data_IF_197999752437
#
_entry.id   IF_197999752437
#
_cell.length_a   1.000
_cell.length_b   1.000
_cell.length_c   1.000
_cell.angle_alpha   90.00
_cell.angle_beta   90.00
_cell.angle_gamma   90.00
#
_symmetry.space_group_name_H-M   'P 1'
#
loop_
_entity.id
_entity.type
_entity.pdbx_description
1 polymer ?
#
# COMPACT_ATOMS: atom_id res chain seq x y z
N UNK A 1 14.89 20.78 -12.97
CA UNK A 1 14.21 19.32 -13.88
C UNK A 1 13.09 19.78 -14.17
N UNK A 2 12.68 19.14 -14.84
CA UNK A 2 10.83 19.14 -15.39
C UNK A 2 10.14 18.61 -14.29
N UNK A 3 8.46 18.60 -14.35
CA UNK A 3 7.70 18.15 -13.55
C UNK A 3 7.83 16.80 -14.02
N UNK A 4 7.91 16.50 -14.86
CA UNK A 4 7.54 15.06 -15.59
C UNK A 4 8.46 14.44 -14.44
N UNK A 5 10.02 14.78 -15.02
CA UNK A 5 11.32 14.04 -14.19
C UNK A 5 11.05 13.72 -12.80
N UNK A 6 10.22 15.00 -12.03
CA UNK A 6 9.82 14.74 -10.44
C UNK A 6 8.65 13.92 -10.32
N UNK A 7 7.80 13.58 -11.33
CA UNK A 7 6.90 12.99 -10.74
C UNK A 7 6.87 11.18 -11.18
N UNK A 8 7.57 11.48 -12.13
CA UNK A 8 8.64 9.86 -12.42
C UNK A 8 9.28 9.03 -11.54
N UNK A 9 10.13 10.29 -10.55
CA UNK A 9 10.50 10.25 -9.53
C UNK A 9 10.06 9.40 -8.39
N UNK A 10 9.16 10.44 -7.95
CA UNK A 10 7.97 9.97 -6.99
C UNK A 10 7.60 8.72 -7.09
N UNK A 11 6.95 8.30 -8.37
CA UNK A 11 6.08 6.99 -8.88
C UNK A 11 7.05 5.93 -8.05
N UNK A 12 8.05 6.01 -9.04
CA UNK A 12 9.53 4.71 -8.39
C UNK A 12 10.06 4.72 -6.93
N UNK A 13 9.84 5.74 -6.86
CA UNK A 13 9.87 5.57 -5.00
C UNK A 13 8.79 4.78 -4.49
N UNK A 14 7.29 5.05 -4.68
CA UNK A 14 6.15 4.65 -4.85
C UNK A 14 6.44 2.73 -4.65
N UNK A 15 6.68 2.39 -5.81
CA UNK A 15 6.73 0.83 -6.40
C UNK A 15 7.96 0.48 -5.50
N UNK A 16 9.76 1.13 -5.26
CA UNK A 16 10.34 1.25 -4.40
C UNK A 16 9.83 1.10 -2.89
N UNK A 17 9.02 1.91 -2.26
CA UNK A 17 8.66 1.32 -0.91
C UNK A 17 7.37 0.38 -0.74
N UNK A 18 6.34 0.08 -1.63
CA UNK A 18 5.58 -1.25 -1.49
C UNK A 18 7.09 -2.39 -1.40
N UNK A 19 7.47 -2.64 -2.10
CA UNK A 19 8.63 -3.56 -2.57
C UNK A 19 9.39 -3.91 -0.69
N UNK A 20 9.89 -2.46 -0.39
CA UNK A 20 10.93 -2.62 1.05
C UNK A 20 10.13 -2.81 2.07
N UNK A 21 8.55 -2.34 2.31
CA UNK A 21 7.97 -2.53 3.09
C UNK A 21 7.92 -3.66 3.22
N UNK A 22 7.21 -4.73 1.21
CA UNK A 22 6.67 -5.56 1.56
C UNK A 22 7.75 -6.87 1.97
N UNK A 23 9.17 -6.75 1.37
CA UNK A 23 10.30 -7.79 2.19
C UNK A 23 10.92 -7.21 3.35
N UNK A 24 10.65 -6.37 4.29
CA UNK A 24 11.95 -5.74 5.21
C UNK A 24 11.06 -4.56 5.97
N UNK A 25 10.28 -5.10 5.87
CA UNK A 25 9.01 -3.73 7.10
C UNK A 25 9.81 -3.71 8.54
N UNK A 26 10.42 -4.77 9.04
CA UNK A 26 10.53 -5.09 10.49
C UNK A 26 11.57 -4.39 10.75
N UNK A 27 12.63 -3.72 9.81
CA UNK A 27 13.77 -3.13 9.66
C UNK A 27 13.47 -1.86 9.81
N UNK A 28 12.28 -1.01 9.38
CA UNK A 28 11.97 -0.52 9.00
C UNK A 28 12.04 0.51 10.62
N UNK A 29 12.66 2.61 10.69
CA UNK A 29 13.07 2.84 11.76
C UNK A 29 12.27 4.69 11.77
N UNK A 30 12.64 4.67 10.81
CA UNK A 30 11.76 6.16 10.92
C UNK A 30 12.13 7.15 9.80
N UNK A 31 13.58 6.93 8.95
CA UNK A 31 14.23 7.39 7.86
C UNK A 31 13.64 6.57 6.85
N UNK A 32 13.11 7.05 5.80
CA UNK A 32 12.36 6.37 4.85
C UNK A 32 13.78 6.38 3.69
N UNK A 33 14.29 7.19 3.78
CA UNK A 33 15.48 7.35 2.71
C UNK A 33 16.63 6.35 2.89
N UNK A 34 17.00 6.79 4.16
CA UNK A 34 17.94 5.56 4.23
C UNK A 34 17.30 3.93 3.87
N UNK A 35 16.10 3.71 4.33
CA UNK A 35 15.69 2.81 4.52
C UNK A 35 15.10 1.98 3.07
N UNK A 36 15.13 2.65 2.17
CA UNK A 36 14.77 2.24 0.69
C UNK A 36 16.06 2.20 0.09
N UNK A 37 17.23 2.88 0.54
CA UNK A 37 18.72 2.66 0.10
C UNK A 37 19.12 1.78 0.82
N UNK A 38 19.35 1.05 1.59
CA UNK A 38 19.51 0.06 2.09
C UNK A 38 18.57 -0.86 1.42
N UNK A 39 17.08 -1.13 1.25
CA UNK A 39 16.68 -2.10 0.81
C UNK A 39 17.45 -2.32 -1.01
N UNK A 40 17.64 -1.15 -1.44
CA UNK A 40 18.31 -1.36 -2.71
C UNK A 40 19.63 -2.22 -2.63
N UNK A 41 20.06 -1.88 -1.78
CA UNK A 41 21.45 -1.80 -1.54
C UNK A 41 21.67 -3.45 -1.29
N UNK A 42 21.02 -3.62 -1.12
CA UNK A 42 20.63 -5.35 -0.08
C UNK A 42 20.25 -6.49 -1.34
N UNK A 43 18.83 -5.74 -1.90
CA UNK A 43 18.56 -6.48 -3.40
C UNK A 43 20.01 -6.64 -4.20
N UNK A 44 20.32 -5.29 -4.36
CA UNK A 44 21.48 -5.54 -5.36
C UNK A 44 22.74 -6.42 -4.88
N UNK A 45 23.03 -6.45 -4.07
CA UNK A 45 24.03 -7.80 -2.96
C UNK A 45 23.71 -9.04 -2.85
N UNK A 46 22.62 -8.67 -3.58
CA UNK A 46 22.15 -10.20 -3.09
C UNK A 46 21.66 -11.14 -1.77
N UNK A 47 21.74 -9.59 -1.02
CA UNK A 47 21.19 -10.03 0.82
C UNK A 47 19.98 -10.65 0.75
N UNK A 48 18.53 -9.70 -0.10
CA UNK A 48 17.46 -10.15 -0.19
C UNK A 48 17.18 -10.96 -1.66
N UNK A 49 16.47 -11.56 -1.41
CA UNK A 49 16.33 -12.62 -2.95
C UNK A 49 14.73 -11.81 -3.34
N UNK A 50 14.70 -11.78 -4.86
CA UNK A 50 13.92 -10.58 -5.41
C UNK A 50 14.06 -11.10 -7.01
N UNK A 51 12.54 -12.09 -7.10
CA UNK A 51 12.84 -12.45 -8.24
C UNK A 51 11.68 -11.60 -8.81
N UNK A 52 12.16 -10.94 -9.99
CA UNK A 52 11.35 -9.80 -10.51
C UNK A 52 9.92 -10.08 -11.11
N UNK A 53 9.41 -11.56 -11.27
CA UNK A 53 8.62 -11.93 -12.78
C UNK A 53 7.84 -12.40 -11.27
N UNK A 54 7.95 -12.91 -10.13
CA UNK A 54 7.19 -12.98 -9.17
C UNK A 54 6.60 -11.66 -8.08
N UNK A 55 7.55 -10.55 -8.12
CA UNK A 55 7.24 -9.66 -7.67
C UNK A 55 6.32 -8.75 -8.74
N UNK A 56 6.93 -8.77 -10.12
CA UNK A 56 6.26 -7.86 -11.04
C UNK A 56 4.65 -8.17 -10.77
N UNK A 57 4.24 -9.46 -10.85
CA UNK A 57 2.87 -10.24 -10.54
C UNK A 57 2.19 -10.42 -9.63
N UNK A 58 2.90 -9.58 -8.92
CA UNK A 58 2.42 -9.57 -7.33
C UNK A 58 1.74 -7.99 -6.97
N UNK A 59 2.78 -6.97 -7.59
CA UNK A 59 2.43 -5.78 -7.85
C UNK A 59 1.37 -4.92 -8.45
N UNK A 60 1.21 -5.66 -9.83
CA UNK A 60 -0.21 -5.62 -10.89
C UNK A 60 -1.21 -6.17 -10.75
N UNK A 61 -0.99 -7.50 -9.70
CA UNK A 61 -2.41 -7.98 -8.80
C UNK A 61 -2.56 -6.91 -8.04
N UNK A 62 -2.05 -6.68 -7.19
CA UNK A 62 -2.46 -5.45 -6.05
C UNK A 62 -3.01 -4.40 -6.53
N UNK A 63 -2.21 -4.14 -7.39
CA UNK A 63 -3.00 -2.59 -8.27
C UNK A 63 -4.27 -3.00 -8.97
N UNK A 64 -4.52 -4.04 -10.01
CA UNK A 64 -5.71 -4.58 -10.41
C UNK A 64 -7.00 -4.28 -9.67
N UNK A 65 -6.39 -4.84 -7.88
CA UNK A 65 -7.37 -5.15 -7.46
C UNK A 65 -8.05 -3.79 -6.53
N UNK A 66 -6.88 -2.70 -6.26
CA UNK A 66 -7.12 -0.86 -6.26
C UNK A 66 -7.66 -0.83 -7.45
N UNK A 67 -7.72 -1.06 -8.24
CA UNK A 67 -8.08 -0.38 -9.39
C UNK A 67 -10.04 -0.36 -9.53
N UNK A 68 -10.24 -2.01 -9.26
CA UNK A 68 -11.53 -2.65 -9.15
C UNK A 68 -12.17 -2.08 -8.02
N UNK A 69 -11.87 -1.59 -6.60
CA UNK A 69 -12.24 -1.32 -5.86
C UNK A 69 -12.40 0.33 -5.61
N UNK A 70 -11.98 1.54 -5.96
CA UNK A 70 -11.54 3.00 -5.99
C UNK A 70 -11.24 3.56 -7.17
N UNK A 71 -10.27 2.37 -7.53
CA UNK A 71 -9.25 3.57 -8.74
C UNK A 71 -8.44 4.45 -8.53
N UNK A 72 -8.32 5.49 -9.15
CA UNK A 72 -6.82 7.17 -8.61
C UNK A 72 -7.20 7.07 -7.66
N UNK A 73 -8.39 6.54 -7.03
CA UNK A 73 -9.10 8.11 -5.65
C UNK A 73 -8.85 6.59 -4.11
N UNK A 74 -8.64 5.76 -4.64
CA UNK A 74 -8.33 4.84 -3.67
C UNK A 74 -7.22 5.63 -2.90
N UNK A 75 -6.01 5.80 -2.67
CA UNK A 75 -5.06 6.50 -1.54
C UNK A 75 -5.49 8.21 -1.25
N UNK A 76 -6.49 8.96 -2.31
CA UNK A 76 -6.49 10.73 -2.19
C UNK A 76 -7.07 10.52 -0.47
N UNK A 77 -6.95 12.27 -0.51
CA UNK A 77 -7.42 12.64 0.77
C UNK A 77 -9.63 12.16 0.65
N UNK A 78 -10.48 12.54 1.51
CA UNK A 78 -11.47 12.34 1.45
C UNK A 78 -12.09 12.83 2.66
N UNK A 79 -13.28 13.77 2.39
CA UNK A 79 -14.24 14.29 4.04
C UNK A 79 -15.70 13.89 3.25
N UNK A 80 -16.01 12.84 4.10
CA UNK A 80 -17.24 12.51 3.64
C UNK A 80 -17.10 11.58 2.13
N UNK A 81 -18.18 12.36 1.40
CA UNK A 81 -18.07 11.73 -0.24
C UNK A 81 -17.13 12.80 -0.81
N UNK A 82 -16.68 13.89 -0.26
CA UNK A 82 -16.07 14.64 -1.02
C UNK A 82 -14.57 14.07 -1.30
N UNK A 83 -14.10 13.89 -2.41
CA UNK A 83 -12.64 13.54 -2.79
C UNK A 83 -11.89 15.20 -3.15
N UNK A 84 -10.45 14.80 -2.50
CA UNK A 84 -9.94 16.24 -2.47
C UNK A 84 -8.56 16.32 -3.54
N UNK A 85 -8.24 14.77 -4.08
CA UNK A 85 -7.36 14.40 -5.29
C UNK A 85 -5.89 14.55 -4.21
N UNK A 86 -5.65 14.80 -3.03
CA UNK A 86 -4.21 14.55 -2.98
C UNK A 86 -3.82 13.33 -1.98
N UNK A 87 -3.28 12.78 -2.44
CA UNK A 87 -2.67 11.61 -2.29
C UNK A 87 -1.78 11.44 -0.66
N UNK A 88 -2.18 10.67 -0.03
CA UNK A 88 -1.52 10.67 1.02
C UNK A 88 -0.81 9.12 1.35
N UNK A 89 0.61 9.28 1.72
CA UNK A 89 1.33 8.29 1.26
C UNK A 89 1.31 7.67 2.63
N UNK A 90 0.93 7.72 3.62
CA UNK A 90 0.65 6.54 5.16
C UNK A 90 -0.48 5.57 4.71
N UNK A 91 -1.35 6.33 4.00
CA UNK A 91 -3.01 5.62 3.61
C UNK A 91 -2.25 4.47 2.04
N UNK A 92 -1.58 5.05 1.22
CA UNK A 92 -0.98 4.13 0.72
C UNK A 92 -0.32 2.70 0.98
N UNK A 93 0.91 3.02 2.53
CA UNK A 93 1.45 2.19 2.65
C UNK A 93 0.03 1.39 3.66
N UNK A 94 -0.56 1.94 4.17
CA UNK A 94 -1.00 0.92 4.68
C UNK A 94 -2.21 -0.12 3.89
N UNK A 95 -2.54 0.85 2.83
CA UNK A 95 -3.38 -0.45 2.05
C UNK A 95 -2.62 -1.18 1.21
N UNK A 96 -1.66 -0.92 0.93
CA UNK A 96 -0.88 -1.89 -0.75
C UNK A 96 -0.26 -2.57 0.38
N UNK A 97 0.45 -2.31 1.86
CA UNK A 97 0.72 -3.81 2.22
C UNK A 97 0.18 -4.14 3.20
N UNK A 98 -1.29 -3.70 3.56
CA UNK A 98 -2.38 -4.75 4.89
C UNK A 98 -3.41 -5.65 3.85
N UNK A 99 -3.41 -5.20 2.39
CA UNK A 99 -3.78 -5.97 1.39
C UNK A 99 -3.16 -7.57 1.30
N UNK A 100 -2.09 -7.85 1.27
CA UNK A 100 -1.09 -8.56 0.69
C UNK A 100 -0.91 -10.03 1.71
N UNK A 101 -2.00 -9.52 2.96
CA UNK A 101 -1.93 -11.27 3.45
C UNK A 101 -3.24 -11.99 2.86
N UNK A 102 -3.74 -10.95 1.82
CA UNK A 102 -5.17 -11.67 1.46
C UNK A 102 -4.68 -11.66 0.02
N UNK A 103 -3.92 -11.13 -0.55
CA UNK A 103 -3.84 -11.25 -2.15
C UNK A 103 -3.86 -12.43 -3.00
N UNK A 104 -3.37 -13.36 -2.56
CA UNK A 104 -3.01 -14.69 -2.78
C UNK A 104 -4.38 -15.22 -2.65
N UNK A 105 -5.21 -15.12 -2.12
CA UNK A 105 -6.48 -15.91 -2.27
C UNK A 105 -7.07 -15.19 -3.06
N UNK A 106 -6.99 -14.08 -4.31
CA UNK A 106 -7.73 -13.59 -4.98
C UNK A 106 -7.79 -14.36 -6.36
N UNK A 107 -8.09 -14.79 -7.61
CA UNK A 107 -7.51 -15.67 -8.58
C UNK A 107 -6.84 -14.63 -9.45
N UNK A 108 -5.80 -15.25 -10.06
CA UNK A 108 -4.87 -14.25 -11.12
C UNK A 108 -5.61 -13.82 -11.99
N UNK A 109 -6.63 -14.30 -12.90
CA UNK A 109 -7.67 -13.94 -13.97
C UNK A 109 -8.72 -12.94 -12.86
N UNK A 110 -8.44 -11.33 -13.24
CA UNK A 110 -9.75 -10.57 -12.80
C UNK A 110 -11.11 -10.91 -12.94
N UNK A 111 -11.15 -11.75 -14.24
CA UNK A 111 -12.48 -12.01 -14.91
C UNK A 111 -12.83 -13.14 -13.86
N UNK A 112 -12.26 -13.89 -12.63
CA UNK A 112 -13.26 -14.87 -12.10
C UNK A 112 -13.27 -14.40 -10.55
N UNK A 113 -13.08 -12.81 -10.30
CA UNK A 113 -13.29 -12.12 -8.66
C UNK A 113 -14.29 -12.50 -8.50
N UNK A 114 -14.84 -12.61 -7.33
CA UNK A 114 -16.21 -12.21 -6.71
C UNK A 114 -16.18 -11.45 -6.26
N UNK A 115 -17.25 -11.11 -6.79
CA UNK A 115 -18.26 -9.58 -7.01
C UNK A 115 -18.59 -8.87 -5.10
N UNK A 116 -19.13 -9.85 -5.03
CA UNK A 116 -20.03 -9.86 -3.45
C UNK A 116 -18.40 -9.08 -3.03
N UNK A 117 -17.27 -10.16 -2.56
CA UNK A 117 -15.71 -10.20 -2.12
C UNK A 117 -15.32 -8.75 -2.09
N UNK A 118 -15.47 -8.16 -3.43
CA UNK A 118 -14.64 -7.28 -4.07
C UNK A 118 -16.09 -5.80 -3.58
N UNK A 119 -17.07 -6.31 -3.30
CA UNK A 119 -17.79 -5.02 -2.50
C UNK A 119 -17.57 -5.14 -1.09
N UNK A 120 -17.26 -5.60 -0.54
CA UNK A 120 -16.96 -5.87 0.85
C UNK A 120 -16.03 -4.96 0.92
N UNK A 121 -15.00 -5.53 0.45
CA UNK A 121 -13.70 -4.95 0.36
C UNK A 121 -13.74 -3.09 -0.19
N UNK A 122 -14.53 -2.81 -0.80
CA UNK A 122 -15.03 -1.68 -1.28
C UNK A 122 -15.46 -0.96 0.35
N UNK A 123 -16.25 -1.30 0.64
CA UNK A 123 -16.96 -0.92 2.07
C UNK A 123 -15.72 -0.71 3.10
N UNK A 124 -15.41 -1.78 3.34
CA UNK A 124 -14.46 -1.62 4.32
C UNK A 124 -13.31 -0.02 3.80
N UNK A 125 -12.88 -0.20 3.02
CA UNK A 125 -11.62 0.35 2.26
C UNK A 125 -12.14 2.26 2.14
N UNK A 126 -13.18 2.29 1.95
CA UNK A 126 -14.52 3.26 2.20
C UNK A 126 -14.85 3.34 3.57
N UNK A 127 -14.69 2.99 4.37
CA UNK A 127 -14.96 3.00 6.00
C UNK A 127 -13.86 4.04 6.47
N UNK A 128 -12.77 3.29 5.85
CA UNK A 128 -11.44 3.35 6.85
C UNK A 128 -10.93 5.19 6.63
N UNK A 129 -11.58 6.13 5.25
CA UNK A 129 -11.65 7.46 5.39
C UNK A 129 -12.22 8.50 6.79
N UNK A 130 -13.27 7.76 7.26
CA UNK A 130 -13.77 8.44 8.31
C UNK A 130 -13.50 7.59 9.47
N UNK A 131 -12.70 6.40 9.84
CA UNK A 131 -12.14 5.75 10.87
C UNK A 131 -11.79 6.50 11.40
N UNK A 132 -11.84 6.97 12.94
CA UNK A 132 -11.34 7.68 13.49
C UNK A 132 -10.23 6.87 14.20
N UNK A 133 -9.99 5.92 14.64
CA UNK A 133 -8.88 4.89 15.26
C UNK A 133 -8.05 4.67 14.06
N UNK A 134 -8.21 4.94 12.79
CA UNK A 134 -7.43 4.25 11.70
C UNK A 134 -6.71 5.48 11.70
N UNK A 135 -7.63 6.64 11.77
CA UNK A 135 -6.51 8.20 11.18
C UNK A 135 -5.42 8.17 12.46
N UNK A 136 -5.24 7.96 13.79
CA UNK A 136 -4.45 8.16 14.35
C UNK A 136 -3.11 7.92 14.07
N UNK A 137 -3.52 6.31 13.09
CA UNK A 137 -1.99 6.07 12.52
C UNK A 137 -1.59 6.93 11.28
N UNK A 138 -2.45 7.53 10.95
CA UNK A 138 -1.87 8.41 9.49
C UNK A 138 -1.21 10.12 9.99
N UNK A 139 -1.40 10.29 11.23
CA UNK A 139 -1.43 11.54 11.39
C UNK A 139 0.30 12.06 11.60
N UNK A 140 0.49 13.13 12.67
CA UNK A 140 2.00 13.50 13.05
C UNK A 140 2.61 12.31 13.33
N UNK A 141 3.92 12.69 13.20
CA UNK A 141 4.92 11.01 13.65
C UNK A 141 4.62 9.85 12.67
N UNK A 142 3.79 10.19 11.78
CA UNK A 142 3.47 8.79 11.18
C UNK A 142 4.29 7.80 10.40
N UNK A 143 5.94 8.16 10.58
CA UNK A 143 7.13 7.30 10.29
C UNK A 143 7.46 7.02 11.22
N UNK A 144 6.90 6.28 12.31
CA UNK A 144 7.38 5.66 13.67
C UNK A 144 7.08 4.42 13.32
N UNK A 145 7.82 3.50 13.10
CA UNK A 145 7.65 1.89 13.54
C UNK A 145 6.08 1.71 13.97
N UNK A 146 5.87 1.79 15.53
CA UNK A 146 4.70 1.78 15.56
C UNK A 146 2.90 1.83 14.44
N UNK A 147 3.48 3.23 14.29
CA UNK A 147 2.12 3.95 13.34
C UNK A 147 2.16 3.08 11.78
N UNK A 148 3.67 2.81 11.76
CA UNK A 148 3.38 2.13 10.35
C UNK A 148 2.64 0.55 10.70
N UNK A 149 3.58 -0.35 11.69
CA UNK A 149 2.83 -0.93 11.77
C UNK A 149 1.43 -1.71 12.43
N UNK A 150 0.73 -0.28 13.06
CA UNK A 150 -0.38 -0.07 13.08
C UNK A 150 -1.43 0.24 12.30
N UNK A 151 -1.16 0.97 11.72
CA UNK A 151 -2.00 1.34 10.09
C UNK A 151 -1.79 0.02 9.15
N UNK A 152 -1.25 -0.41 9.05
CA UNK A 152 -1.24 -1.76 7.86
C UNK A 152 -2.21 -3.03 8.86
N UNK A 153 -1.76 -3.14 10.09
CA UNK A 153 -2.10 -4.39 11.28
C UNK A 153 -3.69 -4.16 11.20
N UNK A 154 -4.46 -2.48 11.23
CA UNK A 154 -5.42 -1.68 11.37
C UNK A 154 -6.00 -2.57 9.88
N UNK A 155 -5.77 -2.71 8.97
CA UNK A 155 -6.18 -2.89 7.58
C UNK A 155 -6.21 -4.30 7.78
N UNK A 156 -5.04 -5.20 8.14
CA UNK A 156 -4.85 -6.47 7.91
C UNK A 156 -6.30 -6.77 8.82
N UNK A 157 -6.81 -6.63 9.71
CA UNK A 157 -7.71 -6.88 10.80
C UNK A 157 -9.13 -6.72 10.13
N UNK A 158 -9.36 -5.32 9.42
CA UNK A 158 -10.24 -5.13 8.91
C UNK A 158 -10.80 -5.92 7.69
N UNK A 159 -10.08 -7.16 6.90
CA UNK A 159 -10.42 -7.38 5.77
C UNK A 159 -10.33 -8.98 6.18
N UNK A 160 -9.78 -9.10 7.74
CA UNK A 160 -10.08 -10.33 8.09
C UNK A 160 -11.68 -11.30 8.05
N UNK A 161 -11.49 -12.60 7.54
CA UNK A 161 -13.07 -12.87 7.17
C UNK A 161 -13.71 -12.35 5.95
N UNK A 162 -12.96 -12.04 5.30
CA UNK A 162 -13.88 -11.49 3.87
C UNK A 162 -13.72 -11.81 2.69
#
# INVERSE_FOLDING_TARGET
MSEEKLQKRYDQELVLRFFALKNKREHFRHDVEGFLTDYMREVSENKIPFDYDEEQKLFEKTFNLFREIDGETIFCSRKGEKIFNRFIISMYEAFVIGIQKYIGSWDDDKANWDKIRLEKYRHVFSELFTDVDFKDYLGSGSNTPAKLNGRIEYVERKLEGL
#
